data_IF_818998962187
#
_entry.id   IF_818998962187
#
_cell.length_a   1.000
_cell.length_b   1.000
_cell.length_c   1.000
_cell.angle_alpha   90.00
_cell.angle_beta   90.00
_cell.angle_gamma   90.00
#
_symmetry.space_group_name_H-M   'P 1'
#
loop_
_entity.id
_entity.type
_entity.pdbx_description
1 polymer ?
#
# COMPACT_ATOMS: atom_id res chain seq x y z
N UNK A 1 2.84 47.45 -15.82
CA UNK A 1 1.12 48.27 -16.18
C UNK A 1 0.58 47.26 -16.55
N UNK A 2 -0.57 46.96 -16.22
CA UNK A 2 -1.70 46.26 -16.52
C UNK A 2 -2.33 45.84 -15.31
N UNK A 3 -3.21 46.90 -14.95
CA UNK A 3 -4.06 46.46 -13.33
C UNK A 3 -5.17 46.04 -13.62
N UNK A 4 -5.43 44.40 -12.76
CA UNK A 4 -6.44 43.87 -13.11
C UNK A 4 -7.33 43.63 -11.72
N UNK A 5 -8.25 44.35 -11.30
CA UNK A 5 -9.20 44.34 -9.86
C UNK A 5 -9.27 42.87 -9.55
N UNK A 6 -9.15 42.80 -8.05
CA UNK A 6 -9.32 41.53 -7.32
C UNK A 6 -11.10 42.17 -6.83
N UNK A 7 -12.06 41.53 -7.48
CA UNK A 7 -13.35 42.00 -6.85
C UNK A 7 -13.43 40.14 -6.49
N UNK A 8 -13.73 40.15 -5.38
CA UNK A 8 -13.87 38.57 -4.56
C UNK A 8 -15.46 37.71 -5.12
N UNK A 9 -14.50 36.55 -5.73
CA UNK A 9 -15.87 35.80 -5.80
C UNK A 9 -16.03 34.71 -5.01
N UNK A 10 -16.98 34.57 -4.24
CA UNK A 10 -17.71 34.05 -3.00
C UNK A 10 -18.38 32.97 -4.46
N UNK A 11 -17.73 31.66 -4.20
CA UNK A 11 -18.52 30.78 -5.09
C UNK A 11 -19.71 30.15 -4.09
N UNK A 12 -21.06 30.61 -4.92
CA UNK A 12 -22.19 30.16 -4.16
C UNK A 12 -22.77 29.44 -5.81
N UNK A 13 -22.50 27.86 -5.70
CA UNK A 13 -22.92 27.68 -6.86
C UNK A 13 -24.36 27.26 -6.72
N UNK A 14 -25.18 27.89 -7.17
CA UNK A 14 -27.02 27.87 -7.58
C UNK A 14 -27.56 26.88 -8.05
N UNK A 15 -28.18 25.93 -7.81
CA UNK A 15 -28.67 24.71 -8.66
C UNK A 15 -29.87 25.25 -9.15
N UNK A 16 -30.39 25.49 -9.85
CA UNK A 16 -32.18 26.15 -9.97
C UNK A 16 -32.70 24.91 -9.93
N UNK A 17 -33.77 24.74 -9.09
CA UNK A 17 -35.04 24.57 -9.23
C UNK A 17 -35.82 25.45 -7.86
N UNK A 18 -36.67 25.88 -8.17
CA UNK A 18 -37.91 26.52 -6.97
C UNK A 18 -37.72 25.91 -5.61
N UNK A 19 -36.85 26.78 -4.76
CA UNK A 19 -37.41 26.97 -3.41
C UNK A 19 -36.29 28.09 -3.16
N UNK A 20 -36.75 29.51 -2.17
CA UNK A 20 -35.53 30.53 -1.83
C UNK A 20 -34.55 29.77 -0.79
N UNK A 21 -33.44 30.76 -0.34
CA UNK A 21 -32.59 29.82 0.61
C UNK A 21 -33.03 29.06 1.61
N UNK A 22 -32.59 27.92 1.53
CA UNK A 22 -33.38 27.20 3.06
C UNK A 22 -32.88 27.91 4.17
N UNK A 23 -33.51 28.52 4.83
CA UNK A 23 -33.13 29.22 6.36
C UNK A 23 -33.01 27.86 7.21
N UNK A 24 -31.97 27.94 7.57
CA UNK A 24 -31.48 26.85 8.98
C UNK A 24 -32.33 26.92 9.96
N UNK A 25 -33.91 26.84 10.34
CA UNK A 25 -34.70 26.19 11.41
C UNK A 25 -34.65 25.19 12.45
N UNK A 26 -34.67 25.39 13.42
CA UNK A 26 -34.89 23.94 13.96
C UNK A 26 -36.35 23.32 13.84
N UNK A 27 -36.26 22.28 12.88
CA UNK A 27 -37.03 21.69 12.96
C UNK A 27 -37.50 20.57 13.94
N UNK A 28 -38.53 19.90 14.02
CA UNK A 28 -39.21 18.79 15.13
C UNK A 28 -38.56 17.59 15.15
N UNK A 29 -38.34 17.07 16.38
CA UNK A 29 -37.84 16.07 16.41
C UNK A 29 -39.14 14.76 15.79
N UNK A 30 -37.82 13.58 15.26
CA UNK A 30 -38.95 12.70 14.17
C UNK A 30 -39.44 11.79 14.97
N UNK A 31 -38.86 11.75 16.26
CA UNK A 31 -40.31 11.28 17.41
C UNK A 31 -41.36 11.65 17.82
N UNK A 32 -41.69 13.23 17.30
CA UNK A 32 -42.58 13.69 18.26
C UNK A 32 -43.82 14.28 16.86
N UNK A 33 -43.54 13.71 15.88
CA UNK A 33 -44.37 13.78 14.60
C UNK A 33 -45.24 12.28 14.66
N UNK A 34 -46.13 12.41 14.13
CA UNK A 34 -47.50 10.83 13.38
C UNK A 34 -46.75 10.61 12.26
N UNK A 35 -46.66 9.05 12.36
CA UNK A 35 -46.18 8.29 11.72
C UNK A 35 -46.45 8.83 10.15
N UNK A 36 -47.35 8.93 9.53
CA UNK A 36 -47.52 9.37 8.41
C UNK A 36 -46.90 10.42 7.87
N UNK A 37 -46.08 11.92 9.03
CA UNK A 37 -45.43 12.68 8.51
C UNK A 37 -44.18 12.17 8.66
N UNK A 38 -43.92 11.28 9.14
CA UNK A 38 -42.45 10.89 10.01
C UNK A 38 -41.46 11.01 8.46
N UNK A 39 -41.75 10.29 6.92
CA UNK A 39 -41.42 10.40 6.04
C UNK A 39 -40.92 11.95 5.88
N UNK A 40 -41.88 12.75 5.33
CA UNK A 40 -42.05 14.05 5.21
C UNK A 40 -40.73 15.05 5.85
N UNK A 41 -40.72 14.74 7.23
CA UNK A 41 -39.91 15.36 7.92
C UNK A 41 -38.48 14.84 8.10
N UNK A 42 -38.67 13.57 7.54
CA UNK A 42 -36.96 12.84 7.30
C UNK A 42 -36.28 14.12 6.10
N UNK A 43 -37.42 13.72 5.09
CA UNK A 43 -36.75 14.32 3.91
C UNK A 43 -36.87 16.25 3.75
N UNK A 44 -37.54 16.90 4.62
CA UNK A 44 -36.84 18.21 5.38
C UNK A 44 -35.62 18.00 5.82
N UNK A 45 -35.64 16.88 6.99
CA UNK A 45 -34.08 17.29 7.80
C UNK A 45 -32.64 16.65 6.59
N UNK A 46 -33.02 16.32 5.97
CA UNK A 46 -32.17 15.81 4.58
C UNK A 46 -31.75 17.16 4.18
N UNK A 47 -32.63 17.61 3.46
CA UNK A 47 -32.62 18.82 2.75
C UNK A 47 -31.80 20.04 3.54
N UNK A 48 -32.24 19.92 4.60
CA UNK A 48 -31.42 20.91 5.54
C UNK A 48 -29.97 20.35 6.58
N UNK A 49 -29.43 19.30 5.87
CA UNK A 49 -28.10 18.93 6.36
C UNK A 49 -27.32 18.94 4.85
N UNK A 50 -28.33 19.23 3.75
CA UNK A 50 -26.96 20.50 2.60
C UNK A 50 -26.58 21.42 2.65
N UNK A 51 -26.83 22.09 3.36
CA UNK A 51 -26.09 23.56 4.06
C UNK A 51 -25.11 23.23 4.25
N UNK A 52 -24.22 23.92 3.61
CA UNK A 52 -22.47 24.10 3.93
C UNK A 52 -22.11 24.74 5.19
N UNK A 53 -21.15 24.38 6.09
CA UNK A 53 -20.57 25.94 7.04
C UNK A 53 -19.33 25.75 6.95
N UNK A 54 -19.02 27.13 6.91
CA UNK A 54 -17.32 26.96 7.03
C UNK A 54 -16.75 26.72 8.26
N UNK A 55 -16.16 25.89 8.44
CA UNK A 55 -15.05 25.73 9.74
C UNK A 55 -13.44 26.12 9.52
N UNK A 56 -13.34 26.23 8.34
CA UNK A 56 -11.82 27.02 8.04
C UNK A 56 -11.54 28.45 8.34
N UNK A 57 -12.36 29.58 7.07
CA UNK A 57 -12.17 30.51 7.42
C UNK A 57 -12.46 31.72 8.27
N UNK A 58 -13.96 31.33 8.51
CA UNK A 58 -14.26 31.59 9.95
C UNK A 58 -15.07 30.38 10.92
N UNK A 59 -14.22 30.02 12.02
CA UNK A 59 -14.30 28.88 12.76
C UNK A 59 -15.90 29.62 13.66
N UNK A 60 -15.57 30.88 14.19
CA UNK A 60 -16.38 31.06 15.10
C UNK A 60 -18.08 31.50 14.39
N UNK A 61 -18.20 31.57 13.48
CA UNK A 61 -19.30 31.81 12.61
C UNK A 61 -19.94 30.88 12.67
N UNK A 62 -21.41 31.21 12.91
CA UNK A 62 -23.06 30.05 12.69
C UNK A 62 -22.83 29.15 13.90
N UNK A 63 -22.12 29.05 14.90
CA UNK A 63 -22.11 27.93 16.19
C UNK A 63 -23.46 27.33 16.28
N UNK A 64 -24.34 28.33 16.54
CA UNK A 64 -25.68 28.41 16.70
C UNK A 64 -26.02 26.82 15.72
N UNK A 65 -26.13 27.58 14.43
CA UNK A 65 -26.31 26.60 13.19
C UNK A 65 -25.63 25.36 12.75
N UNK A 66 -24.35 25.53 13.29
CA UNK A 66 -23.62 24.28 13.08
C UNK A 66 -23.57 23.05 14.01
N UNK A 67 -24.81 23.92 15.28
CA UNK A 67 -24.61 22.62 16.23
C UNK A 67 -26.48 22.04 16.01
N UNK A 68 -27.68 22.95 15.37
CA UNK A 68 -28.49 22.86 14.61
C UNK A 68 -28.39 21.46 13.71
N UNK A 69 -27.36 21.49 12.86
CA UNK A 69 -27.08 20.35 12.15
C UNK A 69 -26.26 19.20 12.13
N UNK A 70 -25.65 19.43 13.27
CA UNK A 70 -24.85 18.47 14.16
C UNK A 70 -26.25 17.35 14.75
N UNK A 71 -26.57 18.06 15.42
CA UNK A 71 -27.82 17.22 16.21
C UNK A 71 -29.01 16.69 15.19
N UNK A 72 -29.37 17.35 13.89
CA UNK A 72 -30.30 16.76 12.89
C UNK A 72 -29.46 15.83 12.33
N UNK A 73 -28.08 15.37 12.44
CA UNK A 73 -27.43 14.67 11.59
C UNK A 73 -27.19 13.09 12.63
N UNK A 74 -27.32 13.65 13.90
CA UNK A 74 -27.01 12.48 14.93
C UNK A 74 -28.63 12.11 15.08
N UNK A 75 -29.91 12.88 15.44
CA UNK A 75 -30.69 11.95 15.39
C UNK A 75 -31.34 10.99 14.34
N UNK A 76 -30.55 11.54 12.57
CA UNK A 76 -31.08 11.06 11.86
C UNK A 76 -30.15 9.33 11.40
N UNK A 77 -29.18 9.40 11.85
CA UNK A 77 -28.57 8.21 12.30
C UNK A 77 -29.23 6.91 13.52
N UNK A 78 -29.24 7.79 15.04
CA UNK A 78 -30.00 7.15 15.62
C UNK A 78 -31.65 6.80 14.92
N UNK A 79 -32.30 7.48 14.27
CA UNK A 79 -33.49 7.34 13.75
C UNK A 79 -33.58 6.00 12.52
N UNK A 80 -32.34 5.79 11.64
CA UNK A 80 -32.68 4.80 10.52
C UNK A 80 -31.72 3.13 11.40
N UNK A 81 -30.99 3.43 12.51
CA UNK A 81 -30.62 2.40 13.08
C UNK A 81 -31.21 1.78 14.17
N UNK A 82 -32.14 2.02 15.05
CA UNK A 82 -33.27 1.37 15.58
C UNK A 82 -34.60 1.22 14.98
N UNK A 83 -34.58 1.96 13.71
CA UNK A 83 -36.26 1.90 13.03
C UNK A 83 -36.07 1.11 11.91
N UNK A 84 -37.02 0.03 11.61
CA UNK A 84 -37.00 -0.57 10.36
C UNK A 84 -38.23 0.04 9.30
N UNK A 85 -38.07 -0.27 8.74
CA UNK A 85 -38.53 0.09 6.63
C UNK A 85 -39.09 1.44 6.93
N UNK A 86 -37.94 2.38 7.43
CA UNK A 86 -37.50 3.29 6.96
C UNK A 86 -36.71 3.70 5.82
N UNK A 87 -36.34 3.24 5.15
CA UNK A 87 -35.73 3.81 4.16
C UNK A 87 -36.61 3.70 2.93
N UNK A 88 -37.53 3.80 2.15
CA UNK A 88 -38.58 4.04 1.39
C UNK A 88 -38.07 4.42 0.08
N UNK A 89 -38.37 3.73 -0.76
CA UNK A 89 -37.71 4.55 -2.68
C UNK A 89 -37.63 6.26 -2.85
N UNK A 90 -38.17 7.04 -2.28
CA UNK A 90 -37.96 8.60 -2.10
C UNK A 90 -36.88 9.05 -1.36
N UNK A 91 -36.51 7.99 -0.48
CA UNK A 91 -35.20 8.57 0.45
C UNK A 91 -33.82 8.61 -0.32
N UNK A 92 -33.69 7.67 -1.37
CA UNK A 92 -32.62 7.18 -1.52
C UNK A 92 -32.17 8.28 -2.56
N UNK A 93 -32.76 8.73 -3.23
CA UNK A 93 -32.15 10.34 -4.01
C UNK A 93 -31.93 11.23 -3.30
N UNK A 94 -32.36 11.47 -1.67
CA UNK A 94 -31.80 12.35 -0.96
C UNK A 94 -31.14 12.08 -0.21
N UNK A 95 -30.95 10.91 0.57
CA UNK A 95 -29.67 10.53 0.98
C UNK A 95 -28.37 10.52 0.09
N UNK A 96 -28.46 10.36 -1.02
CA UNK A 96 -27.13 9.92 -2.08
C UNK A 96 -26.54 11.65 -2.48
N UNK A 97 -27.64 12.41 -2.63
CA UNK A 97 -27.41 14.36 -2.59
C UNK A 97 -27.12 14.59 -1.79
N UNK A 98 -27.56 14.44 -0.38
CA UNK A 98 -26.78 15.17 0.60
C UNK A 98 -25.17 14.47 1.17
N UNK A 99 -25.17 13.32 1.04
CA UNK A 99 -23.62 12.72 0.95
C UNK A 99 -22.84 13.08 -0.15
N UNK A 100 -23.05 13.44 -1.31
CA UNK A 100 -22.50 14.09 -2.34
C UNK A 100 -22.26 15.28 -1.87
N UNK A 101 -23.21 16.41 -1.48
CA UNK A 101 -23.01 17.69 -1.38
C UNK A 101 -22.04 18.07 -0.06
N UNK A 102 -21.91 17.42 0.83
CA UNK A 102 -21.36 17.57 1.98
C UNK A 102 -20.24 16.29 1.99
N UNK A 103 -19.62 15.73 0.77
CA UNK A 103 -18.45 15.31 0.78
C UNK A 103 -17.58 15.15 -0.42
N UNK A 104 -18.29 15.32 -1.44
CA UNK A 104 -18.03 15.43 -2.49
C UNK A 104 -16.87 17.03 -2.95
N UNK A 105 -16.14 17.41 -2.51
CA UNK A 105 -14.97 18.60 -2.71
C UNK A 105 -13.52 18.54 -3.43
N UNK A 106 -12.67 19.06 -3.56
CA UNK A 106 -11.55 19.29 -4.36
C UNK A 106 -10.78 19.34 -3.01
N UNK A 107 -9.65 18.32 -2.77
CA UNK A 107 -9.26 18.28 -1.32
C UNK A 107 -8.34 19.62 -0.96
N UNK A 108 -7.86 20.11 0.10
CA UNK A 108 -6.65 21.33 -0.11
C UNK A 108 -5.54 20.80 -0.40
N UNK A 109 -4.90 21.63 -0.99
CA UNK A 109 -3.38 21.55 -0.96
C UNK A 109 -2.89 21.04 -0.01
N UNK A 110 -1.57 19.87 -0.10
CA UNK A 110 -1.26 19.01 0.92
C UNK A 110 -0.25 20.38 1.80
N UNK A 111 -0.45 19.96 3.47
CA UNK A 111 -0.14 20.76 4.15
C UNK A 111 1.53 20.41 3.93
N UNK A 112 2.13 19.25 4.33
CA UNK A 112 3.49 17.85 3.85
C UNK A 112 3.78 18.78 3.11
N UNK A 113 5.48 18.97 3.25
CA UNK A 113 6.61 18.93 2.48
C UNK A 113 6.50 18.19 1.20
N UNK A 114 6.73 18.29 0.10
CA UNK A 114 7.41 17.56 -1.20
C UNK A 114 8.62 17.27 -1.29
N UNK A 115 9.23 16.13 -1.56
CA UNK A 115 10.68 15.91 -1.76
C UNK A 115 11.52 15.00 -1.78
N UNK A 116 12.74 14.79 -2.33
CA UNK A 116 13.46 13.71 -1.74
C UNK A 116 13.83 13.27 -0.46
N UNK A 117 13.99 14.21 0.38
CA UNK A 117 14.82 14.44 1.40
C UNK A 117 13.13 14.48 2.66
N UNK A 118 12.03 14.08 2.39
CA UNK A 118 10.68 13.67 3.37
C UNK A 118 10.45 12.53 3.00
N UNK A 119 10.33 11.98 4.77
CA UNK A 119 9.77 10.49 4.82
C UNK A 119 8.18 10.83 5.16
N UNK A 120 7.22 10.13 4.25
CA UNK A 120 5.62 10.38 4.72
C UNK A 120 5.24 9.88 5.40
N UNK A 121 6.24 8.73 6.67
CA UNK A 121 6.16 8.22 8.03
C UNK A 121 6.36 9.48 9.45
N UNK A 122 6.96 10.68 8.64
CA UNK A 122 7.27 11.45 9.30
C UNK A 122 5.87 12.60 9.53
N UNK A 123 5.48 12.42 8.38
CA UNK A 123 4.45 13.67 8.16
C UNK A 123 3.25 13.73 9.72
N UNK A 124 2.95 15.15 10.08
CA UNK A 124 1.72 15.17 10.89
C UNK A 124 0.63 15.21 10.22
N UNK A 125 -0.68 14.47 10.45
CA UNK A 125 -1.83 14.21 9.85
C UNK A 125 -2.66 15.99 10.08
N UNK A 126 -2.58 16.12 8.77
CA UNK A 126 -3.60 17.48 9.18
C UNK A 126 -5.20 17.15 9.33
N UNK A 127 -5.72 17.54 10.74
CA UNK A 127 -6.81 17.01 10.61
C UNK A 127 -8.22 17.95 10.16
N UNK A 128 -9.04 17.06 9.11
CA UNK A 128 -10.05 18.30 8.65
C UNK A 128 -10.88 18.63 9.54
N UNK A 129 -11.48 19.82 9.71
CA UNK A 129 -11.59 21.06 10.35
C UNK A 129 -13.38 20.83 10.33
N UNK A 130 -13.84 20.17 9.08
CA UNK A 130 -15.65 20.23 9.24
C UNK A 130 -15.93 18.48 9.65
N UNK A 131 -14.70 18.25 10.50
CA UNK A 131 -15.03 16.78 11.03
C UNK A 131 -16.29 15.99 11.85
N UNK A 132 -16.26 17.54 12.86
CA UNK A 132 -17.62 17.24 13.46
C UNK A 132 -19.14 16.82 13.05
N UNK A 133 -18.86 17.66 11.64
CA UNK A 133 -19.72 17.07 10.30
C UNK A 133 -19.85 16.18 9.58
N UNK A 134 -18.85 15.81 8.98
CA UNK A 134 -18.61 15.13 8.28
C UNK A 134 -18.39 13.72 9.00
N UNK A 135 -18.33 13.17 10.09
CA UNK A 135 -18.02 12.57 11.16
C UNK A 135 -19.96 11.45 10.54
N UNK A 136 -20.45 12.51 11.02
CA UNK A 136 -22.15 11.80 10.85
C UNK A 136 -22.78 11.77 9.63
N UNK A 137 -21.72 12.25 8.60
CA UNK A 137 -22.16 12.21 7.16
C UNK A 137 -21.95 10.86 6.62
N UNK A 138 -20.69 10.35 7.01
CA UNK A 138 -20.09 9.22 6.79
C UNK A 138 -20.51 7.93 7.63
N UNK A 139 -21.21 8.22 8.88
CA UNK A 139 -21.99 7.33 9.91
C UNK A 139 -23.06 6.92 9.29
N UNK A 140 -24.12 7.88 9.12
CA UNK A 140 -25.56 7.91 8.73
C UNK A 140 -25.42 7.23 6.89
N UNK A 141 -24.38 7.32 6.19
CA UNK A 141 -24.32 7.02 4.96
C UNK A 141 -23.98 5.50 5.11
N UNK A 142 -23.16 5.07 5.88
CA UNK A 142 -22.64 3.48 6.20
C UNK A 142 -23.78 2.87 7.06
N UNK A 143 -23.90 3.55 7.92
CA UNK A 143 -26.02 2.95 8.63
C UNK A 143 -27.18 2.79 7.21
N UNK A 144 -27.23 4.12 6.34
CA UNK A 144 -28.23 3.51 5.55
C UNK A 144 -27.74 2.26 4.48
N UNK A 145 -26.08 2.23 4.41
CA UNK A 145 -25.81 1.01 3.34
C UNK A 145 -25.90 -0.37 4.04
N UNK A 146 -25.85 -0.36 5.29
CA UNK A 146 -25.54 -1.76 6.12
C UNK A 146 -27.17 -1.92 6.50
N UNK A 147 -27.81 -0.84 6.37
CA UNK A 147 -29.12 -1.60 7.03
C UNK A 147 -30.14 -2.69 6.23
N UNK A 148 -30.82 -3.55 6.70
CA UNK A 148 -31.45 -4.99 5.96
C UNK A 148 -32.12 -4.64 4.69
N UNK A 149 -33.11 -3.49 4.89
CA UNK A 149 -34.00 -2.90 4.39
C UNK A 149 -33.55 -2.21 3.36
N UNK A 150 -32.06 -1.82 3.22
CA UNK A 150 -31.44 -1.04 1.79
C UNK A 150 -31.97 -2.06 0.63
N UNK A 151 -31.87 -2.00 -0.62
CA UNK A 151 -32.45 -2.38 -1.79
C UNK A 151 -31.10 -1.58 -3.01
N UNK A 152 -30.51 -2.53 -2.88
CA UNK A 152 -29.83 -2.50 -4.56
C UNK A 152 -30.06 -1.92 -5.72
N UNK A 153 -30.67 -2.47 -5.69
CA UNK A 153 -32.01 -2.30 -7.13
C UNK A 153 -32.59 -0.82 -7.68
N UNK A 154 -32.96 -0.21 -6.28
CA UNK A 154 -33.32 0.91 -5.95
C UNK A 154 -31.98 2.25 -6.00
N UNK A 155 -31.39 1.96 -5.45
CA UNK A 155 -29.82 2.85 -5.39
C UNK A 155 -28.82 2.51 -6.31
N UNK A 156 -28.83 1.57 -7.07
CA UNK A 156 -27.85 1.71 -8.60
C UNK A 156 -28.38 2.86 -9.35
N UNK A 157 -29.45 3.27 -9.36
CA UNK A 157 -30.30 4.33 -9.94
C UNK A 157 -29.70 5.78 -9.63
N UNK A 158 -28.95 6.17 -8.54
CA UNK A 158 -28.18 7.13 -8.28
C UNK A 158 -26.96 6.92 -7.71
N UNK A 159 -26.34 5.64 -6.85
CA UNK A 159 -24.95 4.91 -7.13
C UNK A 159 -24.28 4.99 -8.32
N UNK A 160 -23.78 6.00 -9.62
CA UNK A 160 -23.52 4.96 -10.67
C UNK A 160 -21.86 5.31 -10.39
N UNK A 161 -21.26 5.18 -11.36
CA UNK A 161 -19.95 5.27 -11.95
C UNK A 161 -19.35 7.39 -11.64
N UNK A 162 -20.26 7.68 -11.87
CA UNK A 162 -19.68 9.51 -11.49
C UNK A 162 -19.52 9.36 -9.82
N UNK A 163 -20.46 8.91 -9.18
CA UNK A 163 -20.51 8.59 -7.70
C UNK A 163 -19.93 7.68 -6.72
N UNK A 164 -19.42 6.58 -7.62
CA UNK A 164 -17.70 6.26 -7.54
C UNK A 164 -16.79 6.77 -7.56
N UNK A 165 -16.35 7.53 -8.65
CA UNK A 165 -15.50 8.29 -8.91
C UNK A 165 -15.19 9.28 -8.31
N UNK A 166 -16.14 10.58 -7.56
CA UNK A 166 -15.71 11.29 -6.78
C UNK A 166 -15.34 10.51 -5.55
N UNK A 167 -15.94 9.15 -5.17
CA UNK A 167 -15.90 9.16 -3.55
C UNK A 167 -14.19 8.24 -3.62
N UNK A 168 -13.70 7.73 -4.98
CA UNK A 168 -12.24 7.50 -4.56
C UNK A 168 -11.42 8.33 -4.69
N UNK A 169 -11.91 9.67 -5.58
CA UNK A 169 -10.90 11.06 -5.64
C UNK A 169 -10.83 11.69 -4.08
N UNK A 170 -11.29 11.24 -2.72
CA UNK A 170 -11.28 11.27 -1.81
C UNK A 170 -10.67 10.53 -0.75
N UNK A 171 -9.96 9.38 -1.38
CA UNK A 171 -8.77 8.65 -0.35
C UNK A 171 -8.01 9.28 -0.60
N UNK A 172 -7.17 10.45 -1.30
CA UNK A 172 -5.88 11.09 -1.02
C UNK A 172 -6.08 12.36 0.34
N UNK A 173 -7.41 12.28 0.81
CA UNK A 173 -7.30 13.41 2.34
C UNK A 173 -6.18 12.56 3.07
N UNK A 174 -5.48 14.09 3.71
CA UNK A 174 -4.89 13.74 4.92
C UNK A 174 -5.00 12.78 6.33
N UNK A 175 -6.54 13.09 6.69
CA UNK A 175 -7.41 12.83 7.53
C UNK A 175 -7.70 11.76 7.51
N UNK A 176 -6.55 10.97 8.68
CA UNK A 176 -7.01 9.05 8.08
C UNK A 176 -8.05 8.69 8.76
N UNK A 177 -9.13 9.41 9.65
CA UNK A 177 -10.21 8.93 9.93
C UNK A 177 -11.19 8.96 8.87
N UNK A 178 -11.23 10.36 8.02
CA UNK A 178 -11.85 10.02 6.65
C UNK A 178 -11.38 8.79 5.57
N UNK A 179 -10.27 8.76 5.63
CA UNK A 179 -10.03 7.41 4.77
C UNK A 179 -10.37 6.28 5.58
N UNK A 180 -10.23 6.21 6.60
CA UNK A 180 -11.39 4.96 7.17
C UNK A 180 -12.72 4.66 7.21
N UNK A 181 -13.73 5.56 6.78
CA UNK A 181 -14.59 5.84 6.82
C UNK A 181 -14.60 5.23 5.15
N UNK A 182 -13.99 5.82 4.20
CA UNK A 182 -13.75 5.77 2.84
C UNK A 182 -13.87 4.25 2.42
N UNK A 183 -12.71 3.65 3.20
CA UNK A 183 -12.46 2.21 2.82
C UNK A 183 -13.86 1.37 3.03
N UNK A 184 -14.35 1.66 4.35
CA UNK A 184 -15.72 0.80 5.02
C UNK A 184 -16.90 1.00 3.51
N UNK A 185 -17.28 2.28 2.85
CA UNK A 185 -17.82 2.56 2.51
C UNK A 185 -17.69 2.33 1.26
N UNK A 186 -16.72 2.45 0.49
CA UNK A 186 -16.23 1.50 -0.60
C UNK A 186 -16.26 0.38 -0.54
N UNK A 187 -16.20 -0.69 0.40
CA UNK A 187 -15.88 -1.94 0.47
C UNK A 187 -17.84 -2.78 0.21
N UNK A 188 -18.53 -1.37 0.93
CA UNK A 188 -19.84 -1.94 1.04
C UNK A 188 -20.47 -1.59 -0.17
N UNK A 189 -20.28 -0.57 -0.67
CA UNK A 189 -20.79 -0.85 -2.23
C UNK A 189 -19.74 -1.91 -2.50
N UNK A 190 -18.92 -1.95 -2.84
CA UNK A 190 -18.27 -3.33 -3.75
C UNK A 190 -19.15 -4.58 -3.41
N UNK A 191 -19.22 -4.86 -2.43
CA UNK A 191 -20.11 -5.99 -2.16
C UNK A 191 -21.31 -6.17 -2.57
N UNK A 192 -22.18 -5.22 -2.30
CA UNK A 192 -23.69 -4.67 -2.78
C UNK A 192 -23.74 -4.21 -4.37
N UNK A 193 -23.26 -3.79 -4.94
CA UNK A 193 -23.40 -3.52 -6.71
C UNK A 193 -22.47 -4.34 -7.06
N UNK A 194 -22.63 -5.72 -7.94
CA UNK A 194 -22.55 -6.74 -8.61
C UNK A 194 -21.34 -5.64 -9.94
N UNK A 195 -22.54 -4.66 -10.45
CA UNK A 195 -22.15 -4.10 -11.86
C UNK A 195 -20.86 -2.84 -11.30
N UNK A 196 -21.25 -2.27 -10.55
CA UNK A 196 -19.81 -1.66 -10.08
C UNK A 196 -18.45 -2.19 -9.90
N UNK A 197 -18.39 -3.65 -9.68
CA UNK A 197 -17.22 -4.30 -9.63
C UNK A 197 -15.97 -3.73 -10.39
N UNK A 198 -16.12 -4.46 -11.89
CA UNK A 198 -15.39 -3.64 -12.73
C UNK A 198 -14.74 -2.70 -12.67
N UNK A 199 -15.75 -1.41 -12.73
CA UNK A 199 -15.41 -0.11 -12.79
C UNK A 199 -14.35 0.27 -11.41
N UNK A 200 -14.90 0.37 -10.15
CA UNK A 200 -14.12 0.18 -9.25
C UNK A 200 -12.61 -0.50 -9.30
N UNK A 201 -12.63 -1.88 -9.57
CA UNK A 201 -11.42 -2.39 -9.26
C UNK A 201 -9.93 -1.24 -10.97
N UNK A 202 -10.93 -0.81 -11.95
CA UNK A 202 -10.23 -0.43 -13.13
C UNK A 202 -9.87 1.13 -12.45
N UNK A 203 -10.71 1.68 -11.70
CA UNK A 203 -10.54 3.34 -11.39
C UNK A 203 -9.19 3.29 -10.35
N UNK A 204 -9.30 2.16 -9.09
CA UNK A 204 -8.35 1.92 -8.25
C UNK A 204 -7.05 1.62 -9.19
N UNK A 205 -7.02 0.69 -10.02
CA UNK A 205 -6.18 0.58 -10.95
C UNK A 205 -5.72 1.98 -11.34
N UNK A 206 -6.04 2.33 -11.62
CA UNK A 206 -5.80 3.79 -12.50
C UNK A 206 -5.06 4.79 -11.39
N UNK A 207 -5.44 4.86 -10.25
CA UNK A 207 -4.93 5.64 -9.11
C UNK A 207 -3.52 4.91 -8.89
N UNK A 208 -3.57 3.78 -8.81
CA UNK A 208 -1.71 2.98 -8.71
C UNK A 208 -1.38 3.59 -9.66
N UNK A 209 -1.61 3.26 -10.96
CA UNK A 209 -0.73 3.57 -11.73
C UNK A 209 -0.01 5.25 -12.00
N UNK A 210 -0.95 6.14 -11.59
CA UNK A 210 -0.54 7.41 -11.79
C UNK A 210 0.47 7.79 -10.13
N UNK A 211 0.08 6.98 -9.09
CA UNK A 211 0.24 6.58 -8.01
C UNK A 211 2.07 5.95 -8.43
N UNK A 212 2.40 5.16 -8.68
CA UNK A 212 3.69 4.20 -9.53
C UNK A 212 4.23 4.75 -10.36
N UNK A 213 3.96 5.93 -11.37
CA UNK A 213 4.80 6.26 -12.27
C UNK A 213 4.67 7.19 -12.88
N UNK A 214 3.93 8.72 -11.96
CA UNK A 214 3.92 9.56 -12.27
C UNK A 214 4.23 10.43 -11.04
N UNK A 215 3.59 10.28 -9.98
CA UNK A 215 3.51 11.27 -9.17
C UNK A 215 4.21 10.89 -7.86
N UNK A 216 4.32 8.91 -7.17
CA UNK A 216 4.52 8.71 -6.08
C UNK A 216 4.29 9.37 -4.65
N UNK A 217 2.80 9.94 -4.90
CA UNK A 217 2.27 11.00 -3.70
C UNK A 217 1.21 10.83 -3.78
N UNK A 218 0.09 9.73 -3.12
CA UNK A 218 -1.25 9.52 -2.44
C UNK A 218 -1.00 8.58 -1.41
N UNK A 219 -2.10 9.60 -0.73
CA UNK A 219 -2.19 8.93 1.08
C UNK A 219 -3.12 7.77 1.25
N UNK A 220 -3.89 7.47 0.25
CA UNK A 220 -4.89 6.43 0.69
C UNK A 220 -4.69 5.00 0.14
N UNK A 221 -3.18 4.73 -0.10
CA UNK A 221 -2.86 3.55 -1.17
C UNK A 221 -3.03 2.08 0.27
N UNK A 222 -2.47 2.54 1.46
CA UNK A 222 -2.78 1.64 2.07
C UNK A 222 -4.08 0.85 2.70
N UNK A 223 -5.30 1.88 2.55
CA UNK A 223 -6.28 1.74 2.62
C UNK A 223 -7.60 1.07 1.49
N UNK A 224 -7.12 1.51 0.13
CA UNK A 224 -7.35 0.71 -1.03
C UNK A 224 -7.22 -0.58 -0.98
N UNK A 225 -5.41 -0.70 -0.60
CA UNK A 225 -4.90 -1.94 -0.91
C UNK A 225 -6.03 -2.87 0.49
N UNK A 226 -6.13 -2.91 1.23
CA UNK A 226 -6.84 -3.22 2.45
C UNK A 226 -8.18 -3.93 2.09
N UNK A 227 -9.24 -2.99 1.07
CA UNK A 227 -10.31 -3.58 0.49
C UNK A 227 -9.61 -4.18 -0.33
N UNK A 228 -8.40 -4.61 -1.38
CA UNK A 228 -7.83 -5.28 -2.29
C UNK A 228 -8.15 -6.67 -1.95
N UNK A 229 -7.44 -6.67 -0.44
CA UNK A 229 -6.98 -8.05 -0.11
C UNK A 229 -8.38 -9.00 0.63
N UNK A 230 -10.08 -7.75 0.72
CA UNK A 230 -10.44 -8.42 1.08
C UNK A 230 -11.42 -9.16 -0.57
N UNK A 231 -11.01 -8.35 -1.56
CA UNK A 231 -11.29 -8.71 -3.20
C UNK A 231 -11.02 -9.76 -3.20
N UNK A 232 -9.82 -9.81 -3.21
CA UNK A 232 -8.23 -11.59 -3.88
C UNK A 232 -9.14 -11.91 -3.02
N UNK A 233 -9.56 -12.15 -1.46
CA UNK A 233 -10.03 -13.41 -1.03
C UNK A 233 -11.09 -14.08 -1.42
N UNK A 234 -12.30 -13.41 -1.44
CA UNK A 234 -13.28 -13.73 -2.52
C UNK A 234 -13.00 -13.77 -3.58
N UNK A 235 -11.79 -13.76 -4.44
CA UNK A 235 -12.17 -14.53 -6.06
C UNK A 235 -12.18 -15.82 -6.43
N UNK A 236 -13.04 -16.03 -7.31
CA UNK A 236 -13.52 -17.99 -7.81
C UNK A 236 -11.96 -18.08 -8.23
N UNK A 237 -12.23 -19.78 -8.12
CA UNK A 237 -10.96 -20.50 -8.78
C UNK A 237 -12.05 -20.97 -9.84
N UNK A 238 -11.02 -21.04 -11.28
CA UNK A 238 -9.77 -20.80 -11.50
C UNK A 238 -9.97 -18.96 -11.19
N UNK A 239 -8.55 -18.62 -11.17
CA UNK A 239 -8.14 -17.50 -11.36
C UNK A 239 -8.29 -16.59 -12.91
N UNK A 240 -9.14 -15.33 -13.14
CA UNK A 240 -9.40 -15.17 -14.27
C UNK A 240 -8.03 -14.43 -14.45
N UNK A 241 -8.08 -14.08 -15.82
CA UNK A 241 -6.43 -13.63 -16.42
C UNK A 241 -6.26 -12.22 -16.16
N UNK A 242 -7.43 -11.18 -15.87
CA UNK A 242 -7.37 -10.32 -15.57
C UNK A 242 -6.91 -9.86 -14.16
N UNK A 243 -7.07 -11.12 -13.35
CA UNK A 243 -6.45 -10.97 -11.90
C UNK A 243 -5.24 -11.04 -12.04
N UNK A 244 -4.62 -12.22 -12.74
CA UNK A 244 -2.98 -12.26 -13.20
C UNK A 244 -1.72 -11.13 -13.34
N UNK A 245 -2.69 -10.35 -14.15
CA UNK A 245 -2.67 -9.21 -14.66
C UNK A 245 -2.56 -8.42 -13.74
N UNK A 246 -3.50 -7.97 -13.14
CA UNK A 246 -3.63 -7.16 -11.56
C UNK A 246 -1.93 -7.21 -10.56
N UNK A 247 -1.99 -8.49 -10.58
CA UNK A 247 -0.97 -9.07 -9.47
C UNK A 247 0.52 -8.01 -10.01
N UNK A 248 0.35 -9.06 -11.28
CA UNK A 248 2.10 -8.76 -11.61
C UNK A 248 2.18 -7.13 -12.89
N UNK A 249 1.69 -6.77 -12.46
CA UNK A 249 1.79 -5.31 -13.71
C UNK A 249 1.25 -3.96 -12.34
N UNK A 250 0.31 -4.50 -11.51
CA UNK A 250 -0.13 -3.24 -10.81
C UNK A 250 0.65 -3.51 -9.27
N UNK A 251 0.15 -4.58 -8.82
CA UNK A 251 0.53 -4.98 -7.30
C UNK A 251 2.26 -4.81 -7.09
N UNK A 252 2.60 -5.88 -7.93
CA UNK A 252 4.40 -5.90 -8.05
C UNK A 252 5.15 -4.64 -8.00
N UNK A 253 4.74 -3.81 -9.26
CA UNK A 253 5.58 -2.30 -9.18
C UNK A 253 4.96 -1.61 -8.38
N UNK A 254 4.26 -2.00 -7.36
CA UNK A 254 4.21 -1.27 -5.90
C UNK A 254 5.33 -1.29 -4.94
N UNK A 255 6.07 -1.97 -5.05
CA UNK A 255 7.31 -2.34 -4.24
C UNK A 255 8.04 -1.17 -4.73
N UNK A 256 8.04 -0.83 -5.77
CA UNK A 256 9.40 0.36 -6.83
C UNK A 256 9.30 1.28 -5.18
N UNK A 257 8.01 1.99 -5.22
CA UNK A 257 7.88 3.26 -5.01
C UNK A 257 8.89 3.27 -3.48
N UNK A 258 9.56 4.50 -3.32
CA UNK A 258 9.98 5.08 -1.74
C UNK A 258 9.51 5.01 -0.73
N UNK A 259 7.74 5.31 -0.89
CA UNK A 259 7.19 5.54 0.42
C UNK A 259 6.66 4.05 1.34
N UNK A 260 7.36 3.31 0.46
CA UNK A 260 6.99 1.80 0.20
C UNK A 260 6.03 1.35 2.09
N UNK A 261 6.72 2.01 2.85
CA UNK A 261 7.15 1.97 4.19
C UNK A 261 5.23 1.83 4.76
N UNK A 262 4.99 2.76 3.91
CA UNK A 262 3.38 3.14 5.14
C UNK A 262 2.03 1.94 4.46
N UNK A 263 2.75 1.44 3.27
CA UNK A 263 1.12 -0.08 3.03
C UNK A 263 1.72 -0.72 2.58
N UNK A 264 3.13 -1.54 2.86
CA UNK A 264 3.59 -2.55 2.86
C UNK A 264 3.27 -3.96 3.06
N UNK A 265 2.78 -3.90 4.82
CA UNK A 265 1.75 -4.81 5.40
C UNK A 265 0.44 -5.46 4.21
N UNK A 266 0.27 -4.12 4.34
CA UNK A 266 -0.87 -4.40 3.16
C UNK A 266 -0.83 -4.86 1.99
N UNK A 267 0.09 -4.75 1.37
CA UNK A 267 0.77 -4.63 0.15
C UNK A 267 1.13 -6.40 -0.03
N UNK A 268 1.83 -6.32 0.85
CA UNK A 268 2.61 -7.85 0.89
C UNK A 268 1.54 -9.09 1.53
N UNK A 269 0.07 -8.67 2.23
CA UNK A 269 -1.36 -9.51 2.17
C UNK A 269 -1.81 -9.82 0.95
N UNK A 270 -1.90 -8.42 0.19
CA UNK A 270 -2.29 -8.92 -1.23
C UNK A 270 -1.69 -10.21 -2.08
N UNK A 271 -0.48 -10.13 -1.97
CA UNK A 271 0.89 -11.07 -2.68
C UNK A 271 0.62 -12.28 -2.09
N UNK A 272 0.35 -12.40 -0.83
CA UNK A 272 0.32 -13.61 0.01
C UNK A 272 -1.07 -14.27 -0.71
N UNK A 273 -1.92 -13.48 -0.10
CA UNK A 273 -3.46 -14.10 -0.72
C UNK A 273 -3.51 -14.82 -2.17
N UNK A 274 -3.15 -14.00 -3.21
CA UNK A 274 -2.69 -14.51 -4.37
C UNK A 274 -2.28 -16.17 -4.61
N UNK A 275 -0.87 -16.05 -3.82
CA UNK A 275 -0.03 -17.02 -4.00
C UNK A 275 -1.01 -18.53 -3.44
N UNK A 276 -1.78 -18.03 -1.94
CA UNK A 276 -2.21 -19.23 -1.73
C UNK A 276 -3.92 -19.79 -2.84
N UNK A 277 -4.47 -18.53 -3.36
CA UNK A 277 -5.43 -19.02 -4.51
C UNK A 277 -4.53 -19.73 -6.04
N UNK A 278 -3.48 -19.65 -6.56
CA UNK A 278 -2.69 -20.37 -7.57
C UNK A 278 -1.07 -20.11 -6.87
N UNK A 279 -1.10 -21.08 -6.37
CA UNK A 279 0.56 -21.15 -6.51
C UNK A 279 1.81 -21.16 -7.65
N UNK A 280 0.71 -21.36 -8.66
CA UNK A 280 1.62 -21.23 -9.93
C UNK A 280 2.13 -19.88 -10.24
N UNK A 281 1.45 -19.10 -9.51
CA UNK A 281 2.26 -17.40 -9.67
C UNK A 281 3.43 -16.94 -8.66
N UNK A 282 3.98 -18.13 -7.80
CA UNK A 282 4.81 -17.67 -7.15
C UNK A 282 6.03 -17.68 -7.76
N UNK A 283 6.35 -18.35 -8.88
CA UNK A 283 7.60 -17.86 -9.70
C UNK A 283 7.85 -16.41 -10.69
N UNK A 284 6.80 -16.04 -10.80
CA UNK A 284 6.73 -14.91 -11.41
C UNK A 284 6.82 -14.01 -10.44
N UNK A 285 6.12 -13.97 -9.07
CA UNK A 285 6.27 -13.12 -8.45
C UNK A 285 7.59 -13.19 -7.61
N UNK A 286 7.90 -13.86 -7.45
CA UNK A 286 9.41 -13.96 -6.56
C UNK A 286 10.82 -13.01 -7.24
N UNK A 287 10.45 -13.85 -8.82
CA UNK A 287 11.74 -12.87 -9.59
C UNK A 287 11.41 -11.76 -9.64
N UNK A 288 10.22 -11.04 -9.62
CA UNK A 288 9.74 -9.51 -9.59
C UNK A 288 10.27 -8.89 -8.54
N UNK A 289 10.11 -9.29 -6.81
CA UNK A 289 10.65 -8.53 -5.96
C UNK A 289 12.13 -9.13 -6.22
N UNK A 290 12.66 -9.91 -6.53
CA UNK A 290 13.96 -10.18 -6.85
C UNK A 290 14.83 -9.05 -7.88
N UNK A 291 14.13 -8.83 -9.00
CA UNK A 291 14.46 -8.02 -9.67
C UNK A 291 14.27 -6.32 -8.92
N UNK A 292 13.34 -5.88 -8.14
CA UNK A 292 13.24 -4.58 -7.78
C UNK A 292 13.47 -4.35 -6.40
N UNK A 293 14.87 -5.56 -6.12
CA UNK A 293 15.18 -5.53 -4.97
C UNK A 293 16.20 -4.24 -4.47
N UNK A 294 15.90 -3.61 -3.67
CA UNK A 294 16.44 -2.25 -3.13
C UNK A 294 17.54 -2.70 -3.07
N UNK A 295 18.81 -1.22 -3.47
CA UNK A 295 19.89 -1.19 -3.33
C UNK A 295 20.57 0.00 -2.65
N UNK A 296 19.77 0.43 -2.00
CA UNK A 296 20.02 1.75 -1.76
C UNK A 296 19.75 2.33 -0.57
N UNK A 297 18.06 1.63 -0.24
CA UNK A 297 17.49 1.43 0.95
C UNK A 297 16.84 0.42 1.85
N UNK A 298 17.67 0.55 3.12
CA UNK A 298 18.00 -0.98 3.92
C UNK A 298 16.89 -0.84 4.65
N UNK A 299 15.84 0.36 4.96
CA UNK A 299 14.69 -0.61 5.64
C UNK A 299 13.57 -1.15 4.65
N UNK A 300 14.42 -0.60 3.43
CA UNK A 300 13.24 -1.90 2.35
C UNK A 300 13.96 -2.91 2.41
N UNK A 301 14.76 -3.34 2.20
CA UNK A 301 15.68 -4.55 2.18
C UNK A 301 14.78 -5.33 3.22
N UNK A 302 15.32 -4.63 4.36
CA UNK A 302 14.24 -5.34 5.59
C UNK A 302 12.86 -6.19 4.98
N UNK A 303 11.75 -5.21 5.13
CA UNK A 303 10.54 -5.02 4.28
C UNK A 303 10.31 -6.33 3.01
N UNK A 304 11.22 -6.26 2.13
CA UNK A 304 11.28 -7.29 1.20
C UNK A 304 11.80 -8.60 1.65
N UNK A 305 12.46 -8.68 2.78
CA UNK A 305 12.81 -10.10 3.76
C UNK A 305 11.84 -10.63 4.39
N UNK A 306 11.02 -9.42 4.91
CA UNK A 306 10.26 -9.99 5.54
C UNK A 306 9.01 -10.55 4.78
N UNK A 307 8.41 -9.76 3.74
CA UNK A 307 7.49 -10.20 2.45
C UNK A 307 7.94 -11.55 1.77
N UNK A 308 9.16 -11.80 1.42
CA UNK A 308 10.10 -13.30 0.90
C UNK A 308 9.51 -14.49 1.84
N UNK A 309 9.67 -14.14 3.37
CA UNK A 309 9.88 -15.43 4.49
C UNK A 309 8.09 -15.17 4.23
N UNK A 310 6.78 -14.51 4.71
CA UNK A 310 5.46 -15.02 4.64
C UNK A 310 5.22 -15.68 3.06
N UNK A 311 5.93 -15.20 1.92
CA UNK A 311 6.02 -16.43 0.91
C UNK A 311 6.39 -17.50 0.66
N UNK A 312 7.64 -17.61 1.08
CA UNK A 312 8.10 -18.94 1.94
C UNK A 312 7.29 -19.36 2.52
N UNK A 313 6.49 -19.32 3.61
CA UNK A 313 5.37 -19.94 4.40
C UNK A 313 4.17 -20.53 3.82
N UNK A 314 3.69 -20.36 2.71
CA UNK A 314 2.98 -20.99 1.19
C UNK A 314 3.39 -21.76 0.51
N UNK A 315 4.64 -21.24 0.45
CA UNK A 315 4.99 -21.86 -0.85
C UNK A 315 5.08 -23.33 -1.12
N UNK A 316 4.70 -24.20 -1.86
CA UNK A 316 4.43 -25.41 -2.37
C UNK A 316 6.08 -25.83 -2.97
N UNK A 317 6.73 -26.93 -2.69
CA UNK A 317 7.71 -27.62 -2.89
C UNK A 317 8.45 -27.69 -3.98
N UNK A 318 7.27 -27.68 -5.14
CA UNK A 318 7.73 -27.79 -6.45
C UNK A 318 7.69 -26.66 -6.61
N UNK A 319 7.14 -25.64 -6.76
CA UNK A 319 7.87 -23.87 -7.06
C UNK A 319 8.74 -23.37 -6.15
N UNK A 320 9.25 -23.95 -5.02
CA UNK A 320 10.32 -23.26 -4.61
C UNK A 320 11.37 -24.43 -5.50
N UNK A 321 11.65 -25.15 -5.83
CA UNK A 321 12.98 -25.27 -6.90
C UNK A 321 13.56 -24.41 -8.16
N UNK A 322 12.43 -24.25 -8.23
CA UNK A 322 12.06 -22.84 -9.29
C UNK A 322 12.89 -21.60 -9.02
N UNK A 323 12.84 -21.27 -7.84
CA UNK A 323 13.40 -20.40 -7.25
C UNK A 323 14.40 -19.95 -6.75
N UNK A 324 14.72 -21.17 -5.33
CA UNK A 324 15.77 -21.27 -4.82
C UNK A 324 17.49 -20.29 -4.91
N UNK A 325 17.43 -21.11 -6.09
CA UNK A 325 18.92 -20.71 -6.70
C UNK A 325 19.13 -18.81 -6.91
N UNK A 326 18.38 -18.26 -7.30
CA UNK A 326 17.96 -16.93 -7.85
C UNK A 326 17.90 -16.21 -6.30
N UNK A 327 17.09 -16.87 -5.12
CA UNK A 327 16.69 -16.20 -3.89
C UNK A 327 17.69 -16.55 -3.32
N UNK A 328 18.53 -17.55 -3.03
CA UNK A 328 19.39 -17.71 -2.31
C UNK A 328 20.87 -17.12 -2.39
N UNK A 329 20.70 -16.89 -3.62
CA UNK A 329 21.87 -15.91 -4.20
C UNK A 329 21.38 -14.50 -3.63
N UNK A 330 20.42 -14.16 -3.43
CA UNK A 330 20.68 -12.89 -3.38
C UNK A 330 20.29 -12.84 -1.85
N UNK A 331 19.80 -13.89 -0.72
CA UNK A 331 19.97 -14.40 0.96
C UNK A 331 21.43 -13.86 0.99
N UNK A 332 22.54 -14.70 0.46
CA UNK A 332 24.01 -14.96 0.20
C UNK A 332 24.29 -13.42 0.68
N UNK A 333 23.75 -12.18 -0.57
CA UNK A 333 24.28 -10.77 -0.13
C UNK A 333 23.81 -10.17 1.03
N UNK A 334 22.40 -10.91 1.33
CA UNK A 334 21.44 -10.01 2.41
C UNK A 334 22.65 -10.23 4.26
N UNK A 335 23.04 -11.76 3.72
CA UNK A 335 24.13 -11.82 5.18
C UNK A 335 24.93 -11.94 5.37
N UNK A 336 26.17 -10.98 4.39
CA UNK A 336 26.95 -10.31 4.07
C UNK A 336 26.44 -9.15 3.94
N UNK A 337 25.58 -8.67 4.44
CA UNK A 337 25.48 -7.27 4.21
C UNK A 337 26.21 -6.26 5.77
N UNK A 338 26.66 -5.59 5.49
CA UNK A 338 27.64 -4.27 6.55
C UNK A 338 25.98 -4.06 7.28
N UNK A 339 24.96 -3.88 7.00
CA UNK A 339 23.68 -3.30 7.88
C UNK A 339 23.50 -4.24 8.60
N UNK A 340 23.79 -4.09 10.05
CA UNK A 340 23.19 -4.93 10.48
C UNK A 340 22.29 -5.68 10.80
N UNK A 341 20.43 -4.51 10.43
CA UNK A 341 19.03 -5.38 10.48
C UNK A 341 19.04 -5.92 9.19
N UNK A 342 19.60 -5.52 7.94
CA UNK A 342 19.48 -6.56 6.60
C UNK A 342 19.92 -7.77 7.12
N UNK A 343 21.13 -8.13 7.70
CA UNK A 343 22.14 -9.02 7.73
C UNK A 343 21.29 -9.89 8.87
N UNK A 344 20.78 -9.13 9.75
CA UNK A 344 20.18 -10.01 11.31
C UNK A 344 19.19 -10.86 10.76
N UNK A 345 18.21 -10.05 9.52
CA UNK A 345 16.60 -10.26 9.03
C UNK A 345 16.88 -11.72 8.39
N UNK A 346 17.72 -11.41 7.40
CA UNK A 346 17.98 -12.28 6.54
C UNK A 346 18.33 -13.73 7.08
N UNK A 347 19.50 -13.89 8.41
CA UNK A 347 19.49 -14.75 9.00
C UNK A 347 18.82 -15.35 9.93
N UNK A 348 17.53 -14.16 10.30
CA UNK A 348 16.24 -15.13 11.15
C UNK A 348 15.76 -16.68 10.29
N UNK A 349 15.67 -16.13 8.79
CA UNK A 349 15.46 -17.46 8.16
C UNK A 349 16.07 -19.03 8.47
N UNK A 350 16.74 -18.87 9.36
CA UNK A 350 17.50 -20.50 9.86
C UNK A 350 16.15 -20.89 10.87
N UNK A 351 15.25 -19.65 11.65
CA UNK A 351 14.65 -20.11 12.43
C UNK A 351 13.09 -20.74 12.20
N UNK A 352 12.54 -20.46 10.60
CA UNK A 352 11.79 -21.07 10.66
C UNK A 352 12.10 -22.42 9.90
N UNK A 353 11.19 -23.35 10.38
CA UNK A 353 11.08 -24.60 10.82
C UNK A 353 10.59 -25.06 8.88
N UNK A 354 10.10 -24.39 8.49
CA UNK A 354 9.49 -24.75 7.17
C UNK A 354 10.46 -24.37 5.77
N UNK A 355 11.32 -23.18 6.18
CA UNK A 355 12.13 -23.11 5.45
C UNK A 355 13.55 -23.70 5.52
N UNK A 356 13.76 -24.36 6.41
CA UNK A 356 14.66 -25.34 7.03
C UNK A 356 14.41 -26.66 6.48
N UNK A 357 13.20 -26.72 6.09
CA UNK A 357 12.90 -27.89 5.81
C UNK A 357 13.06 -28.09 4.37
N UNK A 358 12.66 -26.96 3.90
CA UNK A 358 13.03 -26.86 2.77
C UNK A 358 14.50 -26.84 1.79
N UNK A 359 15.55 -26.13 2.64
CA UNK A 359 16.54 -26.33 2.63
C UNK A 359 17.21 -27.64 2.83
N UNK A 360 16.77 -28.28 3.65
CA UNK A 360 17.67 -29.81 3.82
C UNK A 360 17.34 -30.54 2.82
N UNK A 361 15.90 -30.79 2.01
CA UNK A 361 15.51 -31.29 0.79
C UNK A 361 16.49 -30.57 -0.48
N UNK A 362 17.03 -29.65 -0.40
CA UNK A 362 17.45 -29.38 -1.79
C UNK A 362 19.01 -28.75 -1.50
N UNK A 363 20.02 -29.11 -0.30
CA UNK A 363 21.08 -28.80 -0.03
C UNK A 363 22.18 -28.59 -0.24
N UNK A 364 22.13 -30.16 -1.32
CA UNK A 364 23.08 -29.93 -2.63
C UNK A 364 23.28 -28.79 -3.62
N UNK A 365 22.39 -28.15 -3.92
CA UNK A 365 22.22 -26.85 -4.56
C UNK A 365 22.23 -25.14 -3.80
N UNK A 366 21.99 -25.34 -2.30
CA UNK A 366 21.69 -24.49 -1.45
C UNK A 366 22.66 -24.42 -0.90
N UNK A 367 23.05 -25.14 -0.10
CA UNK A 367 24.57 -25.10 0.64
C UNK A 367 25.62 -24.75 -0.11
N UNK A 368 26.10 -24.51 -1.20
CA UNK A 368 27.43 -23.94 -1.92
C UNK A 368 27.11 -22.49 -2.36
N UNK A 369 25.92 -22.40 -2.30
CA UNK A 369 25.85 -20.30 -2.48
C UNK A 369 25.67 -19.61 -1.32
N UNK A 370 25.13 -20.81 -0.24
CA UNK A 370 25.48 -19.65 0.75
C UNK A 370 26.86 -19.81 1.55
N UNK A 371 27.49 -21.08 1.76
CA UNK A 371 28.35 -21.16 2.27
C UNK A 371 29.59 -19.91 2.05
N UNK A 372 29.91 -19.50 1.23
CA UNK A 372 31.30 -18.68 1.00
C UNK A 372 30.89 -17.29 1.72
N UNK A 373 29.25 -16.74 1.69
CA UNK A 373 29.37 -15.65 2.60
C UNK A 373 29.18 -15.77 4.10
N UNK A 374 28.39 -17.20 4.51
CA UNK A 374 28.33 -17.27 5.56
C UNK A 374 29.81 -17.94 6.58
N UNK A 375 30.63 -18.49 5.12
CA UNK A 375 32.62 -18.43 6.02
C UNK A 375 32.91 -17.30 6.25
N UNK A 376 32.77 -16.35 5.26
CA UNK A 376 33.17 -14.97 4.73
C UNK A 376 33.33 -14.60 6.48
N UNK A 377 31.93 -14.07 6.55
CA UNK A 377 31.80 -13.25 7.68
C UNK A 377 31.74 -14.16 9.17
N UNK A 378 31.99 -15.56 9.55
CA UNK A 378 32.48 -16.02 10.33
C UNK A 378 33.95 -15.80 11.08
N UNK A 379 34.71 -15.55 10.36
CA UNK A 379 35.89 -15.17 10.37
C UNK A 379 36.49 -13.55 11.11
N UNK A 380 35.20 -12.54 10.36
CA UNK A 380 35.42 -11.39 10.95
C UNK A 380 34.22 -10.57 11.10
N UNK A 381 33.14 -10.23 12.10
CA UNK A 381 32.22 -9.30 11.82
C UNK A 381 32.10 -8.36 12.44
N UNK A 382 31.96 -6.48 12.39
CA UNK A 382 31.53 -6.25 13.35
C UNK A 382 31.08 -5.76 14.23
N UNK A 383 30.05 -6.77 14.44
CA UNK A 383 28.42 -6.84 15.47
C UNK A 383 28.83 -8.50 15.53
N UNK A 384 28.63 -8.27 16.90
CA UNK A 384 28.77 -9.75 17.84
C UNK A 384 27.87 -10.35 17.57
N UNK A 385 26.28 -10.04 17.71
CA UNK A 385 24.97 -11.00 17.59
C UNK A 385 24.71 -11.43 16.28
N UNK A 386 25.29 -10.79 15.08
CA UNK A 386 25.19 -11.54 13.85
C UNK A 386 26.11 -12.33 13.50
N UNK A 387 27.52 -12.59 14.25
CA UNK A 387 28.36 -13.09 14.49
C UNK A 387 27.80 -14.01 14.80
N UNK A 388 27.43 -14.79 15.66
CA UNK A 388 26.75 -15.52 16.80
C UNK A 388 25.11 -16.29 16.00
N UNK A 389 24.73 -15.12 15.42
CA UNK A 389 23.40 -16.45 14.28
C UNK A 389 24.39 -16.69 13.06
N UNK A 390 25.54 -16.26 12.36
CA UNK A 390 26.04 -16.92 10.74
C UNK A 390 27.25 -18.29 11.78
N UNK A 391 27.62 -18.40 13.26
CA UNK A 391 28.05 -19.51 13.72
C UNK A 391 26.56 -20.60 13.77
N UNK A 392 25.42 -19.95 14.57
CA UNK A 392 24.65 -21.02 14.60
C UNK A 392 24.31 -21.46 13.07
N UNK A 393 23.94 -20.84 11.87
CA UNK A 393 23.61 -21.07 10.62
C UNK A 393 24.64 -22.16 9.91
N UNK A 394 26.12 -21.36 10.38
CA UNK A 394 26.98 -22.50 9.69
C UNK A 394 26.54 -24.29 10.67
N UNK A 395 26.51 -24.05 11.89
CA UNK A 395 26.02 -25.19 12.51
C UNK A 395 24.97 -26.50 11.78
N UNK A 396 24.16 -25.23 12.10
CA UNK A 396 22.43 -25.68 11.39
C UNK A 396 23.15 -26.73 9.86
N UNK A 397 23.97 -26.10 9.01
CA UNK A 397 24.20 -26.54 8.10
C UNK A 397 25.10 -27.96 8.34
N UNK A 398 26.23 -27.66 8.48
CA UNK A 398 27.00 -28.97 8.87
C UNK A 398 26.08 -30.52 9.77
N UNK A 399 25.16 -30.20 10.80
CA UNK A 399 23.82 -30.91 11.00
C UNK A 399 23.41 -31.73 10.14
N UNK A 400 22.58 -30.75 8.77
CA UNK A 400 22.14 -31.36 7.85
C UNK A 400 22.44 -31.76 7.28
N UNK A 401 23.93 -31.78 6.16
CA UNK A 401 24.91 -32.59 5.61
C UNK A 401 26.41 -32.39 5.71
N UNK A 402 26.88 -33.48 6.67
CA UNK A 402 28.47 -33.07 6.77
C UNK A 402 29.02 -32.92 5.78
N UNK A 403 28.89 -34.32 5.15
CA UNK A 403 30.28 -34.18 3.62
C UNK A 403 29.71 -33.21 2.68
N UNK A 404 28.68 -32.61 2.45
CA UNK A 404 28.43 -31.67 1.54
C UNK A 404 28.91 -30.68 2.29
N UNK A 405 29.23 -29.96 3.21
CA UNK A 405 29.58 -28.62 4.06
C UNK A 405 31.22 -29.08 3.90
N UNK A 406 31.96 -30.53 4.25
CA UNK A 406 33.16 -30.57 4.20
C UNK A 406 34.12 -30.53 2.72
N UNK A 407 32.92 -30.69 1.55
CA UNK A 407 33.47 -30.51 0.30
C UNK A 407 33.28 -29.00 -0.17
N UNK A 408 31.99 -28.46 0.19
CA UNK A 408 32.32 -26.91 0.37
C UNK A 408 33.34 -26.17 0.85
N UNK A 409 33.35 -26.54 1.75
CA UNK A 409 34.54 -26.04 2.31
C UNK A 409 36.09 -26.78 1.76
N UNK A 410 36.29 -27.60 1.08
CA UNK A 410 37.58 -27.50 0.11
C UNK A 410 37.17 -27.02 -0.98
N UNK A 411 36.08 -26.90 -1.48
CA UNK A 411 35.58 -25.54 -2.98
C UNK A 411 36.74 -24.93 -2.52
N UNK A 412 35.82 -23.99 -1.58
CA UNK A 412 35.66 -22.64 -1.03
C UNK A 412 37.23 -22.14 -0.99
N UNK A 413 38.12 -22.87 -1.09
CA UNK A 413 39.85 -23.05 -0.12
C UNK A 413 40.32 -23.06 -1.49
N UNK A 414 40.18 -23.75 -2.52
CA UNK A 414 40.34 -24.22 -3.91
C UNK A 414 39.96 -23.01 -4.82
N UNK A 415 38.67 -22.26 -4.46
CA UNK A 415 38.56 -21.63 -5.19
C UNK A 415 39.24 -20.17 -4.89
N UNK A 416 39.52 -19.52 -3.71
CA UNK A 416 40.56 -18.60 -2.58
C UNK A 416 41.68 -18.93 -3.28
N UNK A 417 42.42 -19.63 -3.44
CA UNK A 417 43.76 -20.11 -4.13
C UNK A 417 43.70 -19.92 -5.40
N UNK A 418 42.27 -19.84 -6.68
CA UNK A 418 42.27 -19.88 -7.50
C UNK A 418 42.04 -18.07 -7.88
N UNK A 419 41.47 -17.45 -7.19
CA UNK A 419 41.17 -15.81 -7.16
C UNK A 419 42.61 -14.99 -7.06
N UNK A 420 43.49 -16.33 -5.90
CA UNK A 420 45.02 -15.32 -5.37
C UNK A 420 45.99 -15.50 -6.62
N UNK A 421 45.41 -16.53 -7.58
CA UNK A 421 46.66 -16.42 -8.46
C UNK A 421 45.90 -15.98 -9.78
N UNK A 422 44.69 -15.67 -10.08
CA UNK A 422 44.52 -14.94 -11.37
C UNK A 422 44.63 -13.46 -10.86
N UNK A 423 44.57 -13.09 -9.62
CA UNK A 423 45.28 -11.76 -9.25
C UNK A 423 46.69 -11.22 -9.51
N UNK A 424 47.20 -12.58 -9.65
CA UNK A 424 48.42 -12.13 -9.72
C UNK A 424 48.83 -12.53 -10.93
N UNK A 425 48.35 -12.87 -11.85
CA UNK A 425 48.51 -12.95 -13.46
C UNK A 425 48.01 -11.96 -13.91
N UNK A 426 46.89 -10.87 -13.65
CA UNK A 426 46.62 -9.52 -13.71
C UNK A 426 47.67 -9.12 -13.32
N UNK A 427 48.21 -8.66 -12.34
CA UNK A 427 49.18 -7.66 -11.79
C UNK A 427 50.73 -8.22 -12.40
N UNK A 428 50.81 -9.06 -12.90
CA UNK A 428 51.84 -9.64 -13.62
C UNK A 428 51.45 -9.00 -15.65
N UNK A 429 50.43 -8.90 -15.55
CA UNK A 429 49.97 -8.35 -17.26
C UNK A 429 50.20 -7.04 -17.11
N UNK A 430 49.72 -6.38 -16.04
CA UNK A 430 49.63 -4.39 -15.49
C UNK A 430 51.30 -4.16 -15.55
N UNK A 431 52.35 -4.67 -14.92
CA UNK A 431 53.15 -5.04 -15.06
C UNK A 431 54.18 -4.83 -16.16
N UNK A 432 53.72 -5.68 -17.19
CA UNK A 432 54.01 -5.77 -18.21
C UNK A 432 53.75 -4.96 -19.34
N UNK A 433 52.64 -4.33 -19.34
CA UNK A 433 52.18 -3.42 -19.94
C UNK A 433 52.62 -1.72 -19.69
N UNK A 434 52.93 -1.66 -18.30
CA UNK A 434 53.92 -0.42 -17.65
C UNK A 434 54.96 -0.32 -18.09
N UNK A 435 56.08 -1.74 -18.40
CA UNK A 435 57.52 -1.65 -19.05
C UNK A 435 57.34 -1.45 -20.62
N UNK A 436 56.49 -2.07 -21.43
CA UNK A 436 56.20 -1.89 -22.58
C UNK A 436 55.98 -0.25 -23.05
N UNK A 437 55.09 0.65 -21.77
CA UNK A 437 54.97 1.97 -22.44
C UNK A 437 56.36 2.29 -21.69
N UNK A 438 56.86 2.06 -20.49
CA UNK A 438 58.10 2.92 -19.89
C UNK A 438 59.03 2.75 -21.09
N UNK A 439 59.78 1.79 -21.99
CA UNK A 439 60.31 1.34 -23.44
C UNK A 439 59.76 2.08 -24.33
N UNK A 440 58.45 3.07 -24.55
CA UNK A 440 57.96 3.59 -25.72
C UNK A 440 58.99 4.62 -26.26
N UNK A 441 59.55 4.45 -27.29
CA UNK A 441 60.67 5.34 -27.61
C UNK A 441 59.84 6.86 -28.09
N UNK A 442 58.26 7.11 -27.90
CA UNK A 442 57.90 8.33 -28.03
C UNK A 442 57.57 9.05 -26.26
N UNK A 443 57.70 8.37 -25.31
CA UNK A 443 57.93 8.73 -24.02
C UNK A 443 59.01 9.44 -23.73
N UNK A 444 60.25 8.43 -23.89
CA UNK A 444 61.44 8.86 -24.39
C UNK A 444 62.24 10.06 -24.66
N UNK A 445 61.64 10.39 -25.50
CA UNK A 445 61.83 11.43 -26.38
C UNK A 445 61.46 13.20 -25.87
N UNK A 446 60.03 13.35 -24.92
CA UNK A 446 59.82 14.32 -23.94
C UNK A 446 59.91 13.89 -23.09
N UNK A 447 61.24 13.48 -22.59
CA UNK A 447 62.09 13.48 -21.28
C UNK A 447 63.62 14.35 -21.55
N UNK A 448 64.06 14.64 -22.54
CA UNK A 448 65.26 14.86 -23.03
C UNK A 448 64.58 16.39 -23.66
N UNK A 449 63.29 16.88 -23.71
CA UNK A 449 63.47 18.36 -23.78
C UNK A 449 63.19 19.09 -22.55
#
# INVERSE_FOLDING_TARGET
>A
MLTCNKAGSGMVVDAANSNGPFQPVALLHIRDVPPADQEKLFIQKLRQCCVLFDFVSDPLSDLKWKEVKRAALSEMVEYITHNRNVITEPIYPEVVHMFAVNMFRTLPPSSNPTGAEFDPEEDEPTLEAAWPHLQLVYEFFLRFLESPDFQPNIAKKYIDQKFVLQLLELFDSEDPRERDFLKTTLHRIYGKFLGLRAYIRKQINNIFYRFIYETEHHNGIAELLEILGSIINGFALPLKEEHKIFLLKVLLPLHKVKSLSVYHPQLAYCVVQFLEKDSTLTEPVVMALLKYWPKTHSPKEVMFLNELEEILDVIEPSEFVKIMEPLFRQLAKCVSSPHFQVAERALYYWNNEYIMSLISDNAAKILPIMFPSLYRNSKTHWNKTIHGLIYNALKLFMEMNQKLFDDCTQQFKAEKLKEKLKMKEREEAWVKIENLAKANPQVLKNRIT
#
